data_IF_594014242323
#
_entry.id   IF_594014242323
#
_cell.length_a   1.000
_cell.length_b   1.000
_cell.length_c   1.000
_cell.angle_alpha   90.00
_cell.angle_beta   90.00
_cell.angle_gamma   90.00
#
_symmetry.space_group_name_H-M   'P 1'
#
loop_
_entity.id
_entity.type
_entity.pdbx_description
1 polymer ?
#
# COMPACT_ATOMS: atom_id res chain seq x y z
N UNK A 1 -2.75 -9.65 17.13
CA UNK A 1 -2.73 -8.93 15.68
C UNK A 1 -3.15 -10.69 15.46
N UNK A 2 -3.82 -10.35 14.13
CA UNK A 2 -4.53 -11.41 13.31
C UNK A 2 -4.63 -11.88 12.21
N UNK A 3 -4.28 -12.95 11.42
CA UNK A 3 -4.06 -13.46 10.19
C UNK A 3 -5.32 -13.86 9.52
N UNK A 4 -6.18 -13.03 8.59
CA UNK A 4 -7.36 -13.75 7.83
C UNK A 4 -6.88 -14.05 6.61
N UNK A 5 -7.66 -14.81 6.07
CA UNK A 5 -7.36 -15.09 4.77
C UNK A 5 -8.44 -14.19 3.80
N UNK A 6 -8.18 -13.74 2.55
CA UNK A 6 -8.82 -13.13 1.90
C UNK A 6 -10.34 -13.37 1.32
N UNK A 7 -9.95 -15.10 1.60
CA UNK A 7 -11.43 -15.01 0.50
C UNK A 7 -12.34 -16.37 1.89
N UNK A 8 -11.60 -15.78 3.35
CA UNK A 8 -12.55 -16.47 4.65
C UNK A 8 -13.09 -15.31 5.37
N UNK A 9 -12.74 -13.94 4.99
CA UNK A 9 -13.44 -12.95 5.73
C UNK A 9 -14.79 -12.81 6.10
N UNK A 10 -15.21 -13.31 7.05
CA UNK A 10 -16.54 -12.34 8.27
C UNK A 10 -15.64 -11.00 8.05
N UNK A 11 -17.03 -10.36 7.21
CA UNK A 11 -16.88 -8.59 7.56
C UNK A 11 -17.12 -8.58 9.17
N UNK A 12 -17.73 -8.71 9.76
CA UNK A 12 -18.09 -8.47 10.83
C UNK A 12 -17.08 -8.44 11.99
N UNK A 13 -15.54 -8.99 11.68
CA UNK A 13 -14.55 -9.45 12.67
C UNK A 13 -13.80 -7.78 12.02
N UNK A 14 -14.21 -7.25 11.43
CA UNK A 14 -13.32 -5.97 11.07
C UNK A 14 -13.39 -4.64 12.23
N UNK A 15 -14.74 -4.99 13.26
CA UNK A 15 -15.42 -3.84 13.98
C UNK A 15 -13.82 -4.37 15.60
N UNK A 16 -13.17 -5.90 15.06
CA UNK A 16 -12.48 -5.88 16.06
C UNK A 16 -11.54 -5.41 16.61
N UNK A 17 -10.95 -4.37 15.21
CA UNK A 17 -9.49 -4.50 14.98
C UNK A 17 -9.60 -2.46 14.74
N UNK A 18 -8.62 -2.34 15.29
CA UNK A 18 -8.25 -0.79 15.06
C UNK A 18 -7.75 -0.29 13.99
N UNK A 19 -6.80 -0.98 13.07
CA UNK A 19 -6.21 -0.79 12.28
C UNK A 19 -6.13 -2.12 11.31
N UNK A 20 -6.17 -1.96 9.80
CA UNK A 20 -5.90 -3.48 8.90
C UNK A 20 -4.59 -3.15 7.92
N UNK A 21 -4.26 -4.37 7.73
CA UNK A 21 -2.95 -4.05 6.82
C UNK A 21 -3.29 -5.39 5.72
N UNK A 22 -3.48 -4.80 4.74
CA UNK A 22 -3.49 -5.60 3.28
C UNK A 22 -1.96 -6.04 3.10
N UNK A 23 -1.84 -7.39 2.83
CA UNK A 23 -0.88 -7.98 2.18
C UNK A 23 -0.51 -8.12 0.77
N UNK A 24 0.81 -8.13 0.61
CA UNK A 24 1.07 -8.28 -0.41
C UNK A 24 -0.25 -9.64 -1.37
N UNK A 25 0.37 -9.85 -2.79
CA UNK A 25 -1.12 -10.92 -3.33
C UNK A 25 -0.28 -10.73 -4.66
N UNK A 26 -0.49 -12.03 -5.47
CA UNK A 26 -0.48 -12.19 -6.79
C UNK A 26 -1.84 -11.63 -7.33
N UNK A 27 -1.92 -11.43 -8.66
CA UNK A 27 -3.48 -11.09 -9.85
C UNK A 27 -3.48 -9.66 -9.69
N UNK A 28 -4.88 -9.43 -10.03
CA UNK A 28 -5.24 -8.09 -9.85
C UNK A 28 -6.49 -8.06 -8.21
N UNK A 29 -6.27 -6.84 -8.00
CA UNK A 29 -7.33 -6.36 -7.09
C UNK A 29 -8.69 -6.96 -7.07
N UNK A 30 -9.37 -7.24 -7.84
CA UNK A 30 -10.67 -7.64 -8.19
C UNK A 30 -10.61 -9.12 -8.10
N UNK A 31 -9.68 -9.86 -8.60
CA UNK A 31 -9.98 -11.41 -8.36
C UNK A 31 -9.39 -11.52 -6.46
N UNK A 32 -8.84 -10.59 -5.78
CA UNK A 32 -8.57 -11.11 -4.71
C UNK A 32 -9.63 -11.26 -3.75
N UNK A 33 -10.28 -11.90 -4.22
CA UNK A 33 -11.74 -12.51 -2.48
C UNK A 33 -11.84 -11.09 -2.27
N UNK A 34 -12.13 -11.05 -0.74
CA UNK A 34 -13.12 -10.31 -0.10
C UNK A 34 -12.44 -8.42 -0.30
N UNK A 35 -10.68 -8.62 -0.79
CA UNK A 35 -10.02 -7.55 -0.71
C UNK A 35 -10.68 -5.90 -0.80
N UNK A 36 -11.57 -5.85 -2.12
CA UNK A 36 -12.70 -4.95 -2.24
C UNK A 36 -13.29 -4.23 -0.98
N UNK A 37 -13.73 -5.63 -0.84
CA UNK A 37 -14.73 -5.33 0.23
C UNK A 37 -14.41 -4.98 1.53
N UNK A 38 -13.22 -5.18 2.17
CA UNK A 38 -12.74 -4.83 3.11
C UNK A 38 -12.32 -3.17 3.08
N UNK A 39 -11.46 -2.36 2.25
CA UNK A 39 -11.74 -1.51 1.74
C UNK A 39 -12.91 -0.71 1.61
N UNK A 40 -13.61 -0.79 0.80
CA UNK A 40 -15.02 -0.30 1.02
C UNK A 40 -15.80 -0.40 2.42
N UNK A 41 -15.76 -1.19 3.63
CA UNK A 41 -16.22 -0.96 4.98
C UNK A 41 -14.90 -0.72 6.27
N UNK A 42 -13.68 -0.42 5.81
CA UNK A 42 -12.76 0.40 6.21
C UNK A 42 -13.13 1.96 6.05
N UNK A 43 -13.52 2.63 4.51
CA UNK A 43 -13.46 3.68 4.08
C UNK A 43 -13.50 4.92 5.83
N UNK A 44 -13.10 5.51 5.67
CA UNK A 44 -12.91 6.55 7.16
C UNK A 44 -13.66 5.83 8.34
N UNK A 45 -13.60 4.77 8.43
CA UNK A 45 -13.63 4.10 9.99
C UNK A 45 -12.64 3.82 10.58
N UNK A 46 -11.44 3.35 9.79
CA UNK A 46 -10.26 2.80 9.95
C UNK A 46 -8.85 2.97 9.78
N UNK A 47 -8.04 3.08 9.85
CA UNK A 47 -6.45 3.47 9.31
C UNK A 47 -6.25 1.65 8.38
N UNK A 48 -5.73 2.02 7.22
CA UNK A 48 -6.00 0.61 6.65
C UNK A 48 -4.15 0.87 5.79
N UNK A 49 -3.78 0.36 5.95
CA UNK A 49 -2.33 -0.10 5.39
C UNK A 49 -2.01 -1.59 4.34
N UNK A 50 -2.12 -0.57 2.65
CA UNK A 50 -2.01 -1.59 1.51
C UNK A 50 -0.35 -1.42 1.65
N UNK A 51 -0.06 -3.08 1.31
CA UNK A 51 1.57 -3.27 0.82
C UNK A 51 1.38 -3.99 -0.79
N UNK A 52 1.78 -3.39 -1.59
CA UNK A 52 1.57 -4.12 -3.26
C UNK A 52 0.27 -4.06 -3.61
N UNK A 53 -0.08 -5.44 -3.89
CA UNK A 53 -2.03 -5.42 -4.20
C UNK A 53 -2.50 -4.90 -3.16
N UNK A 54 -2.36 -4.52 -2.13
CA UNK A 54 -3.22 -3.89 -0.98
C UNK A 54 -2.90 -2.39 -1.53
N UNK A 55 -2.18 -1.60 -1.82
CA UNK A 55 -1.91 -0.33 -2.51
C UNK A 55 -2.80 -0.53 -3.94
N UNK A 56 -2.62 -1.07 -4.34
CA UNK A 56 -3.09 -0.69 -5.83
C UNK A 56 -4.69 -1.14 -5.31
N UNK A 57 -5.08 -2.13 -4.75
CA UNK A 57 -6.66 -1.95 -4.76
C UNK A 57 -7.23 -0.97 -3.91
N UNK A 58 -6.82 -0.03 -3.15
CA UNK A 58 -6.95 1.26 -2.58
C UNK A 58 -7.17 1.96 -3.74
N UNK A 59 -5.99 1.97 -4.82
CA UNK A 59 -5.84 3.02 -6.10
C UNK A 59 -7.31 2.89 -6.67
N UNK A 60 -7.68 1.60 -7.02
CA UNK A 60 -8.95 1.88 -7.78
C UNK A 60 -9.73 1.77 -7.23
N UNK A 61 -10.04 1.70 -5.68
CA UNK A 61 -11.17 1.62 -4.92
C UNK A 61 -11.22 3.62 -5.03
N UNK A 62 -10.40 4.09 -4.69
CA UNK A 62 -10.40 5.92 -5.30
C UNK A 62 -10.45 6.12 -6.28
N UNK A 63 -10.91 5.18 -6.95
CA UNK A 63 -10.80 6.08 -9.09
C UNK A 63 -9.81 5.79 -9.26
N UNK A 64 -8.73 5.57 -9.27
CA UNK A 64 -7.40 5.09 -10.12
C UNK A 64 -7.83 4.03 -11.09
N UNK A 65 -6.45 3.66 -11.53
CA UNK A 65 -6.14 2.63 -12.49
C UNK A 65 -4.92 1.91 -11.99
N UNK A 66 -4.59 0.80 -12.84
CA UNK A 66 -3.73 0.18 -13.13
C UNK A 66 -3.16 0.06 -14.36
N UNK A 67 -1.74 0.10 -14.48
CA UNK A 67 -1.15 -0.05 -15.79
C UNK A 67 -0.07 -1.50 -15.62
N UNK A 68 0.29 -2.20 -16.33
CA UNK A 68 1.59 -3.49 -16.99
C UNK A 68 2.37 -2.63 -17.06
N UNK A 69 3.66 -2.95 -16.09
CA UNK A 69 4.96 -2.07 -16.58
C UNK A 69 5.68 -3.05 -17.45
N UNK A 70 6.29 -2.08 -18.58
CA UNK A 70 7.36 -3.00 -20.01
C UNK A 70 8.52 -4.14 -19.27
N UNK A 71 8.87 -3.39 -18.23
CA UNK A 71 9.72 -4.53 -17.38
C UNK A 71 9.44 -4.64 -16.13
N UNK A 72 9.45 -6.06 -15.75
CA UNK A 72 8.70 -6.77 -14.17
C UNK A 72 10.34 -6.22 -13.52
N UNK A 73 9.87 -5.99 -12.03
CA UNK A 73 10.58 -5.16 -11.23
C UNK A 73 10.22 -6.26 -9.96
N UNK A 74 11.29 -7.39 -9.81
CA UNK A 74 11.53 -8.64 -8.85
C UNK A 74 12.60 -8.80 -8.16
N UNK A 75 12.66 -8.52 -7.25
CA UNK A 75 13.60 -8.47 -6.24
C UNK A 75 14.85 -7.46 -6.05
N UNK A 76 14.35 -6.71 -6.72
CA UNK A 76 15.81 -5.63 -6.86
C UNK A 76 15.68 -4.63 -5.86
N UNK A 77 16.43 -3.73 -5.35
CA UNK A 77 16.81 -2.88 -4.77
C UNK A 77 16.46 -1.28 -5.26
N UNK A 78 16.12 -0.40 -4.97
CA UNK A 78 15.27 0.86 -6.17
C UNK A 78 15.38 1.83 -4.87
N UNK A 79 16.31 3.45 -5.09
CA UNK A 79 16.00 4.08 -4.43
C UNK A 79 14.93 5.15 -4.69
N UNK A 80 13.53 5.31 -4.33
CA UNK A 80 12.89 6.11 -3.91
C UNK A 80 12.80 7.99 -3.37
N UNK A 81 12.28 8.53 -3.49
CA UNK A 81 11.83 10.02 -3.18
C UNK A 81 10.78 10.05 -2.06
N UNK A 82 10.78 10.89 -1.18
CA UNK A 82 9.94 10.56 -0.15
C UNK A 82 8.86 12.11 0.16
N UNK A 83 7.63 12.25 0.01
CA UNK A 83 7.17 13.86 0.15
C UNK A 83 6.90 13.61 1.57
N UNK A 84 6.40 15.08 1.86
CA UNK A 84 5.82 15.22 3.53
C UNK A 84 4.71 13.97 3.52
N UNK A 85 4.49 13.20 4.91
CA UNK A 85 3.62 12.49 5.40
C UNK A 85 3.70 11.87 6.37
N UNK A 86 2.67 11.72 7.09
CA UNK A 86 3.18 10.84 8.81
C UNK A 86 3.52 9.64 8.79
N UNK A 87 3.45 8.79 7.46
CA UNK A 87 3.88 7.64 7.12
C UNK A 87 5.21 7.61 7.41
N UNK A 88 5.79 8.91 6.39
CA UNK A 88 7.54 8.82 6.24
C UNK A 88 8.53 9.54 7.69
N UNK A 89 7.10 9.98 8.39
CA UNK A 89 7.68 10.99 9.69
C UNK A 89 9.00 10.11 10.08
N UNK A 90 9.96 10.78 10.16
CA UNK A 90 11.72 10.57 10.47
C UNK A 90 12.34 10.16 9.73
N UNK A 91 12.10 9.59 8.12
CA UNK A 91 13.08 9.24 7.34
C UNK A 91 13.44 10.53 6.08
N UNK A 92 14.56 9.97 6.12
CA UNK A 92 15.40 11.44 5.33
C UNK A 92 14.23 11.46 3.58
N UNK A 93 14.78 11.65 3.11
CA UNK A 93 13.95 12.58 1.00
C UNK A 93 14.27 11.62 0.40
N UNK A 94 14.90 10.39 0.59
CA UNK A 94 15.14 9.04 -0.27
C UNK A 94 15.78 8.29 1.06
N UNK A 95 15.00 6.70 0.19
CA UNK A 95 15.30 5.67 0.90
C UNK A 95 15.22 4.30 -0.15
N UNK A 96 15.98 3.39 -0.09
CA UNK A 96 16.26 2.22 -0.55
C UNK A 96 14.71 1.33 -0.23
N UNK A 97 14.30 0.58 -1.41
CA UNK A 97 13.42 -0.21 -0.84
C UNK A 97 12.79 -1.42 -2.03
N UNK A 98 12.45 -2.16 -1.73
CA UNK A 98 12.81 -3.67 -2.35
C UNK A 98 11.41 -3.85 -3.29
N UNK A 99 11.52 -4.20 -4.88
CA UNK A 99 10.03 -4.31 -5.90
C UNK A 99 10.31 -5.36 -6.06
N UNK A 100 8.56 -6.00 -6.27
CA UNK A 100 8.45 -7.47 -6.97
C UNK A 100 7.07 -7.28 -7.24
N UNK A 101 6.68 -6.09 -8.07
CA UNK A 101 5.77 -6.12 -9.06
C UNK A 101 5.53 -5.88 -10.76
N UNK A 102 4.80 -5.73 -11.36
CA UNK A 102 4.88 -5.99 -12.51
C UNK A 102 3.37 -4.88 -13.18
N UNK A 103 2.65 -4.55 -11.98
CA UNK A 103 1.72 -3.82 -12.02
C UNK A 103 2.15 -2.37 -11.46
N UNK A 104 1.81 -1.35 -11.76
CA UNK A 104 2.16 0.25 -10.92
C UNK A 104 0.27 0.96 -11.28
N UNK A 105 0.46 1.80 -10.21
CA UNK A 105 -1.20 2.92 -10.57
C UNK A 105 -0.54 3.67 -11.13
N UNK A 106 -1.46 4.76 -11.89
CA UNK A 106 -1.74 5.52 -12.84
C UNK A 106 -1.73 6.86 -11.30
N UNK A 107 -1.56 8.01 -12.20
CA UNK A 107 -1.74 9.20 -11.28
C UNK A 107 -3.44 9.90 -11.21
N UNK A 108 -3.88 9.51 -11.72
CA UNK A 108 -5.46 9.56 -11.49
C UNK A 108 -6.20 8.64 -9.89
N UNK A 109 -6.98 9.42 -9.46
CA UNK A 109 -7.65 8.90 -8.59
C UNK A 109 -7.65 9.26 -7.25
N UNK A 110 -8.71 9.78 -5.96
CA UNK A 110 -8.82 10.59 -4.86
C UNK A 110 -7.75 10.21 -4.11
N UNK A 111 -7.12 10.75 -4.59
CA UNK A 111 -5.28 10.32 -3.30
C UNK A 111 -4.51 10.88 -3.54
N UNK A 112 -3.44 11.02 -2.83
CA UNK A 112 -2.20 12.28 -2.83
C UNK A 112 -1.17 11.19 -3.26
N UNK A 113 -0.15 11.40 -3.81
CA UNK A 113 0.96 10.79 -3.95
C UNK A 113 2.13 11.00 -3.39
N UNK A 114 2.34 10.01 -2.26
CA UNK A 114 3.48 10.85 -0.98
C UNK A 114 5.35 10.06 -1.85
N UNK A 115 5.21 9.24 -2.89
CA UNK A 115 6.21 8.81 -3.41
C UNK A 115 6.35 8.78 -4.47
N UNK A 116 8.15 8.72 -5.32
CA UNK A 116 7.96 8.13 -6.55
C UNK A 116 9.13 7.55 -6.77
N UNK A 117 9.15 6.60 -7.70
CA UNK A 117 10.92 6.06 -8.11
C UNK A 117 11.47 7.24 -8.98
N UNK A 118 12.77 6.89 -9.63
CA UNK A 118 13.43 7.61 -10.41
C UNK A 118 12.87 7.51 -12.18
N UNK A 119 11.80 6.30 -11.97
CA UNK A 119 11.31 6.55 -13.40
C UNK A 119 9.51 6.96 -13.65
N UNK A 120 9.91 7.78 -12.36
CA UNK A 120 8.25 8.54 -11.90
C UNK A 120 7.05 7.24 -11.55
N UNK A 121 7.65 6.15 -11.75
CA UNK A 121 6.19 5.45 -10.80
C UNK A 121 5.83 5.26 -9.38
N UNK A 122 4.91 5.48 -9.53
CA UNK A 122 3.96 5.99 -8.02
C UNK A 122 4.59 4.68 -6.96
N UNK A 123 4.90 5.13 -5.73
CA UNK A 123 5.68 4.26 -4.87
C UNK A 123 5.18 4.18 -3.85
N UNK A 124 4.22 5.55 -3.16
CA UNK A 124 3.36 5.64 -2.10
C UNK A 124 2.00 6.42 -2.26
N UNK A 125 0.92 6.28 -1.95
CA UNK A 125 -0.30 6.57 -1.19
C UNK A 125 -0.55 6.73 -0.62
N UNK A 126 -1.58 8.15 -0.52
CA UNK A 126 -2.07 9.07 1.10
C UNK A 126 -3.72 9.08 0.53
N UNK A 127 -4.66 9.15 1.32
CA UNK A 127 -6.02 9.46 1.58
C UNK A 127 -6.05 10.05 3.21
N UNK A 128 -5.87 10.97 3.76
CA UNK A 128 -6.02 10.89 4.73
C UNK A 128 -7.84 11.54 5.55
N UNK A 129 -8.26 11.63 4.63
CA UNK A 129 -10.02 11.67 4.86
C UNK A 129 -10.54 10.59 5.08
N UNK A 130 -10.07 9.09 4.05
CA UNK A 130 -10.33 7.89 4.19
C UNK A 130 -9.39 7.01 5.16
N UNK A 131 -8.65 7.80 5.81
CA UNK A 131 -7.32 6.82 7.26
C UNK A 131 -6.60 5.78 5.93
N UNK A 132 -6.44 5.77 4.41
CA UNK A 132 -5.97 4.78 3.70
C UNK A 132 -4.47 5.77 3.60
N UNK A 133 -3.39 4.44 3.66
CA UNK A 133 -2.18 5.05 3.49
C UNK A 133 -1.77 2.94 2.70
N UNK A 134 -0.69 3.69 1.81
CA UNK A 134 -0.44 2.55 0.99
C UNK A 134 1.20 2.75 0.18
N UNK A 135 1.65 1.43 -0.15
CA UNK A 135 3.37 1.56 -1.11
C UNK A 135 3.40 -0.20 -1.66
N UNK A 136 3.28 0.72 -2.60
CA UNK A 136 3.80 0.00 -3.60
C UNK A 136 5.29 -1.38 -3.09
N UNK A 137 6.19 -0.70 -2.85
CA UNK A 137 6.99 -1.77 -2.22
C UNK A 137 7.09 -2.56 -1.13
N UNK A 138 7.74 -3.34 -0.71
CA UNK A 138 7.74 -4.85 0.11
C UNK A 138 8.48 -3.79 1.77
N UNK A 139 7.94 -3.13 2.80
CA UNK A 139 8.65 -2.82 3.77
C UNK A 139 8.61 -4.06 5.08
N UNK A 140 8.27 -5.18 4.69
CA UNK A 140 8.60 -6.14 5.16
C UNK A 140 10.01 -7.22 4.73
N UNK A 141 10.90 -6.79 3.49
CA UNK A 141 11.53 -7.32 2.63
C UNK A 141 13.12 -6.76 3.13
N UNK A 142 14.29 -7.52 3.27
CA UNK A 142 15.37 -7.61 3.08
C UNK A 142 16.11 -6.57 2.29
N UNK A 143 15.70 -5.65 1.34
CA UNK A 143 15.87 -4.96 0.88
C UNK A 143 15.25 -3.58 0.96
N UNK A 144 14.76 -3.67 1.78
CA UNK A 144 13.91 -2.30 2.21
C UNK A 144 14.15 -2.22 3.85
N UNK A 145 15.61 -1.50 4.00
CA UNK A 145 16.44 -1.54 5.41
C UNK A 145 15.74 -0.89 6.34
N UNK A 146 14.47 0.50 6.15
CA UNK A 146 13.97 1.34 7.20
C UNK A 146 12.71 0.72 6.93
N UNK A 147 12.10 -0.31 6.33
CA UNK A 147 10.53 -0.72 6.21
C UNK A 147 10.07 -1.24 7.41
N UNK A 148 10.62 -1.78 8.62
CA UNK A 148 10.20 -1.36 9.68
C UNK A 148 9.65 -0.39 10.68
N UNK A 149 10.58 1.13 9.96
CA UNK A 149 9.85 2.22 10.94
C UNK A 149 8.97 2.61 10.29
N UNK A 150 8.62 2.43 9.05
CA UNK A 150 7.09 2.43 7.82
C UNK A 150 6.62 2.13 8.75
N UNK A 151 6.30 0.87 9.12
CA UNK A 151 5.29 -0.19 9.17
C UNK A 151 5.16 0.64 11.20
N UNK A 152 6.19 0.79 11.66
CA UNK A 152 5.93 1.28 13.31
C UNK A 152 5.27 2.96 12.91
N UNK A 153 5.37 3.70 11.79
CA UNK A 153 4.94 4.83 11.87
C UNK A 153 3.45 4.93 11.74
N UNK A 154 2.87 4.07 10.78
CA UNK A 154 1.37 3.31 10.10
C UNK A 154 0.90 2.90 12.16
N UNK A 155 1.45 1.67 12.41
CA UNK A 155 0.42 1.37 14.07
C UNK A 155 0.54 2.68 14.79
N UNK A 156 1.46 3.92 14.56
CA UNK A 156 0.97 4.91 15.91
C UNK A 156 0.01 5.89 15.28
N UNK A 157 -0.58 6.08 14.03
CA UNK A 157 -1.16 7.06 13.18
C UNK A 157 -2.59 6.59 14.20
#
# INVERSE_FOLDING_TARGET
MDVVLNDQLNCSILDLYDKIVLSPGPGLPMDSGDLMEVIRLSDGVRPVFGVCLGMQAMAEYLGGSLYNQKQVKHGIGELIQLESSLLFQGFPSEIEVGLYHSWAVNTEGDFEVISRSCENVIMAIENKLKNFYGVQFHPESILTPLGKGIIKNFLNL
#
